data_IF_740939648031
#
_entry.id   IF_740939648031
#
_cell.length_a   1.000
_cell.length_b   1.000
_cell.length_c   1.000
_cell.angle_alpha   90.00
_cell.angle_beta   90.00
_cell.angle_gamma   90.00
#
_symmetry.space_group_name_H-M   'P 1'
#
loop_
_entity.id
_entity.type
_entity.pdbx_description
1 polymer ?
#
# COMPACT_ATOMS: atom_id res chain seq x y z
N UNK A 1 18.38 20.51 36.37
CA UNK A 1 19.45 19.98 36.16
C UNK A 1 19.38 19.00 35.83
N UNK A 2 18.75 17.92 34.69
CA UNK A 2 19.75 18.77 33.18
C UNK A 2 18.27 17.37 32.37
N UNK A 3 17.74 18.57 31.22
CA UNK A 3 17.30 18.15 30.49
C UNK A 3 17.83 17.24 29.02
N UNK A 4 16.93 16.23 29.07
CA UNK A 4 17.39 15.17 27.35
C UNK A 4 16.71 15.42 27.00
N UNK A 5 16.45 16.22 26.07
CA UNK A 5 15.37 16.70 24.74
C UNK A 5 15.22 15.20 24.13
N UNK A 6 14.70 14.19 24.74
CA UNK A 6 14.69 13.50 23.58
C UNK A 6 14.07 13.15 22.48
N UNK A 7 14.00 14.61 21.50
CA UNK A 7 13.66 14.38 19.55
C UNK A 7 14.31 13.15 19.17
N UNK A 8 14.24 12.45 19.39
CA UNK A 8 14.02 11.45 18.57
C UNK A 8 13.61 11.69 17.06
N UNK A 9 14.25 12.70 15.83
CA UNK A 9 13.74 12.92 14.64
C UNK A 9 12.35 12.16 14.59
N UNK A 10 11.46 13.36 14.55
CA UNK A 10 10.24 12.43 13.63
C UNK A 10 10.22 11.82 12.86
N UNK A 11 9.93 10.31 12.72
CA UNK A 11 9.84 9.75 12.13
C UNK A 11 8.93 10.08 10.78
N UNK A 12 9.45 9.56 9.70
CA UNK A 12 8.89 10.03 8.38
C UNK A 12 8.02 9.25 7.96
N UNK A 13 6.98 9.58 7.45
CA UNK A 13 6.12 8.70 6.76
C UNK A 13 5.66 9.02 5.67
N UNK A 14 6.21 7.89 4.92
CA UNK A 14 5.85 8.37 3.36
C UNK A 14 4.62 7.69 2.55
N UNK A 15 3.94 7.70 2.43
CA UNK A 15 2.78 7.42 1.00
C UNK A 15 3.59 7.04 -0.08
N UNK A 16 3.92 5.10 -0.43
CA UNK A 16 4.22 4.81 -2.02
C UNK A 16 3.20 4.54 -2.53
N UNK A 17 2.74 5.12 -3.21
CA UNK A 17 1.71 4.41 -4.53
C UNK A 17 2.05 4.37 -5.56
N UNK A 18 1.23 3.72 -6.71
CA UNK A 18 1.30 3.75 -8.18
C UNK A 18 0.33 2.78 -8.81
N UNK A 19 -0.08 3.04 -10.13
CA UNK A 19 -1.03 2.53 -10.71
C UNK A 19 -0.69 1.17 -10.95
N UNK A 20 -1.63 -0.15 -11.42
CA UNK A 20 -1.29 -1.21 -11.58
C UNK A 20 -0.18 -1.48 -12.63
N UNK A 21 0.76 -2.66 -12.24
CA UNK A 21 1.92 -2.53 -12.88
C UNK A 21 3.37 -1.51 -13.11
N UNK A 22 3.06 -0.68 -11.85
CA UNK A 22 4.28 0.07 -12.13
C UNK A 22 5.61 -0.31 -11.32
N UNK A 23 5.89 -1.21 -10.62
CA UNK A 23 6.71 -1.75 -10.12
C UNK A 23 6.74 -1.61 -8.86
N UNK A 24 5.53 -0.85 -8.21
CA UNK A 24 4.89 -0.94 -6.63
C UNK A 24 5.69 -1.30 -5.47
N UNK A 25 5.48 -2.80 -5.72
CA UNK A 25 5.93 -3.97 -4.65
C UNK A 25 7.58 -4.24 -4.56
N UNK A 26 8.38 -4.38 -5.74
CA UNK A 26 9.46 -3.85 -6.46
C UNK A 26 10.55 -2.99 -5.21
N UNK A 27 9.66 -1.65 -5.69
CA UNK A 27 10.24 -0.29 -5.02
C UNK A 27 10.06 -0.12 -3.62
N UNK A 28 8.95 -0.91 -2.79
CA UNK A 28 8.21 -0.96 -1.48
C UNK A 28 9.90 -2.05 -1.02
N UNK A 29 10.16 -3.14 -1.71
CA UNK A 29 11.12 -3.94 -1.35
C UNK A 29 12.79 -3.25 -1.30
N UNK A 30 12.86 -2.28 -1.89
CA UNK A 30 14.10 -1.04 -2.18
C UNK A 30 13.84 -0.52 -0.97
N UNK A 31 12.99 0.26 -0.54
CA UNK A 31 12.98 0.51 0.67
C UNK A 31 13.22 0.18 1.54
N UNK A 32 12.90 -0.93 2.11
CA UNK A 32 12.92 -1.90 3.42
C UNK A 32 14.27 -2.32 3.19
N UNK A 33 15.36 -2.51 1.61
CA UNK A 33 16.67 -2.82 2.13
C UNK A 33 17.25 -1.72 1.88
N UNK A 34 16.96 0.00 2.15
CA UNK A 34 17.69 0.67 2.15
C UNK A 34 17.20 1.11 4.11
N UNK A 35 16.78 0.68 4.80
CA UNK A 35 16.58 0.09 5.96
C UNK A 35 14.97 0.77 6.29
N UNK A 36 14.03 1.45 5.15
CA UNK A 36 12.95 1.65 5.99
C UNK A 36 12.02 0.64 6.59
N UNK A 37 11.17 1.13 7.26
CA UNK A 37 10.08 0.31 7.72
C UNK A 37 8.92 0.17 6.68
N UNK A 38 8.62 -0.88 6.26
CA UNK A 38 7.37 -1.11 4.82
C UNK A 38 6.11 -1.94 5.62
N UNK A 39 5.19 -1.24 5.59
CA UNK A 39 3.66 -1.56 5.94
C UNK A 39 3.14 -2.04 4.35
N UNK A 40 2.92 -3.36 4.09
CA UNK A 40 2.38 -3.91 3.02
C UNK A 40 0.80 -3.99 3.47
N UNK A 41 0.16 -3.12 2.57
CA UNK A 41 -1.58 -3.03 3.19
C UNK A 41 -2.15 -4.27 2.56
N UNK A 42 -1.61 -5.22 1.22
CA UNK A 42 -2.05 -6.59 1.17
C UNK A 42 -1.83 -7.63 2.07
N UNK A 43 -0.86 -7.51 2.24
CA UNK A 43 -0.29 -8.53 3.70
C UNK A 43 -0.96 -8.31 4.96
N UNK A 44 -1.14 -7.60 5.34
CA UNK A 44 -1.62 -6.99 6.23
C UNK A 44 -3.47 -7.21 6.17
N UNK A 45 -3.92 -6.87 5.09
CA UNK A 45 -5.59 -7.21 4.89
C UNK A 45 -5.26 -9.49 5.09
N UNK A 46 -4.36 -9.27 4.34
CA UNK A 46 -4.30 -11.73 4.71
C UNK A 46 -3.92 -11.41 5.56
N UNK A 47 -2.89 -11.23 6.76
CA UNK A 47 -3.02 -11.07 7.94
C UNK A 47 -3.99 -11.19 8.93
N UNK A 48 -4.53 -10.10 9.03
CA UNK A 48 -6.33 -9.67 9.14
C UNK A 48 -7.08 -11.19 9.02
N UNK A 49 -7.35 -11.78 7.71
CA UNK A 49 -8.17 -12.95 7.42
C UNK A 49 -8.01 -14.14 8.07
N UNK A 50 -6.79 -14.11 8.28
CA UNK A 50 -6.19 -15.08 9.54
C UNK A 50 -6.36 -15.42 11.16
N UNK A 51 -7.05 -13.73 11.41
CA UNK A 51 -6.88 -13.69 12.61
C UNK A 51 -8.69 -12.75 12.76
N UNK A 52 -8.04 -11.22 13.17
CA UNK A 52 -9.10 -10.42 14.02
C UNK A 52 -10.25 -10.21 13.11
N UNK A 53 -9.97 -10.49 11.71
CA UNK A 53 -11.34 -10.41 10.67
C UNK A 53 -12.34 -11.30 10.53
N UNK A 54 -11.63 -12.70 10.67
CA UNK A 54 -12.46 -13.62 10.30
C UNK A 54 -13.71 -13.51 11.15
N UNK A 55 -13.69 -13.92 12.46
CA UNK A 55 -15.03 -14.57 13.54
C UNK A 55 -16.01 -13.03 12.97
N UNK A 56 -15.42 -11.79 12.71
CA UNK A 56 -16.74 -10.51 12.75
C UNK A 56 -17.33 -10.53 11.10
N UNK A 57 -16.39 -11.27 9.98
CA UNK A 57 -16.90 -11.41 8.16
C UNK A 57 -17.65 -12.71 8.61
N UNK A 58 -17.24 -13.58 9.32
CA UNK A 58 -18.53 -14.86 9.28
C UNK A 58 -19.63 -14.14 10.33
N UNK A 59 -19.98 -13.82 11.12
CA UNK A 59 -20.70 -12.91 11.38
C UNK A 59 -22.02 -11.98 10.99
N UNK A 60 -20.80 -11.37 9.90
CA UNK A 60 -22.04 -10.46 8.99
C UNK A 60 -21.99 -11.28 7.52
N UNK A 61 -21.40 -12.56 7.43
CA UNK A 61 -21.31 -13.15 5.80
C UNK A 61 -21.51 -14.61 6.68
N UNK A 62 -22.35 -15.26 6.68
CA UNK A 62 -22.26 -16.72 7.01
C UNK A 62 -21.84 -17.90 6.15
N UNK A 63 -20.67 -18.96 6.64
CA UNK A 63 -20.41 -19.90 5.70
C UNK A 63 -18.91 -18.84 4.79
N UNK A 64 -18.65 -17.90 5.14
CA UNK A 64 -17.34 -17.44 4.44
C UNK A 64 -16.08 -17.75 4.67
N UNK A 65 -16.56 -18.22 6.42
CA UNK A 65 -14.78 -18.81 6.69
C UNK A 65 -14.49 -19.58 7.06
N UNK A 66 -13.39 -20.66 7.30
CA UNK A 66 -12.80 -22.49 7.26
C UNK A 66 -11.67 -22.52 8.24
N UNK A 67 -12.12 -22.45 9.10
CA UNK A 67 -10.69 -22.68 10.06
C UNK A 67 -10.06 -21.76 10.79
N UNK A 68 -11.49 -20.84 11.56
CA UNK A 68 -10.51 -19.36 11.71
C UNK A 68 -10.30 -18.29 10.70
N UNK A 69 -10.27 -18.92 9.33
CA UNK A 69 -9.75 -18.54 8.47
C UNK A 69 -11.01 -17.80 7.32
N UNK A 70 -10.79 -16.66 6.52
CA UNK A 70 -11.65 -15.89 5.66
C UNK A 70 -11.31 -16.64 4.60
N UNK A 71 -12.70 -17.81 3.80
CA UNK A 71 -12.00 -18.10 2.77
C UNK A 71 -12.62 -17.38 1.56
N UNK A 72 -11.87 -16.72 1.07
CA UNK A 72 -11.56 -15.67 0.03
C UNK A 72 -12.75 -15.88 -1.52
N UNK A 73 -12.55 -17.26 -1.34
CA UNK A 73 -13.64 -17.81 -2.69
C UNK A 73 -14.98 -17.43 -2.89
N UNK A 74 -15.44 -17.98 -1.12
CA UNK A 74 -16.60 -17.73 -0.87
C UNK A 74 -17.49 -16.57 -0.33
N UNK A 75 -16.25 -16.19 0.17
CA UNK A 75 -16.33 -14.57 0.62
C UNK A 75 -16.66 -13.68 -0.48
N UNK A 76 -16.18 -13.52 -1.58
CA UNK A 76 -15.98 -13.31 -3.11
C UNK A 76 -17.18 -13.75 -3.69
N UNK A 77 -17.92 -15.09 -3.31
CA UNK A 77 -19.57 -15.11 -4.29
C UNK A 77 -20.64 -14.08 -2.98
N UNK A 78 -20.17 -13.84 -1.74
CA UNK A 78 -21.08 -12.43 -1.26
C UNK A 78 -21.14 -11.80 -1.58
N UNK A 79 -20.18 -11.20 -1.88
CA UNK A 79 -19.87 -9.23 -1.91
C UNK A 79 -19.40 -9.11 -3.47
N UNK A 80 -19.30 -9.85 -4.10
CA UNK A 80 -18.68 -9.37 -5.57
C UNK A 80 -19.66 -9.19 -6.12
N UNK A 81 -20.39 -8.22 -6.99
CA UNK A 81 -21.53 -7.36 -7.72
C UNK A 81 -22.75 -7.23 -6.77
N UNK A 82 -22.18 -6.72 -5.37
CA UNK A 82 -23.39 -6.39 -4.35
C UNK A 82 -22.70 -5.48 -3.80
N UNK A 83 -23.25 -3.82 -4.37
CA UNK A 83 -22.58 -2.56 -3.58
C UNK A 83 -23.02 -2.48 -1.94
N UNK A 84 -23.76 -3.54 -1.71
CA UNK A 84 -24.22 -2.95 -0.55
C UNK A 84 -23.23 -4.25 1.05
N UNK A 85 -23.44 -5.11 0.07
CA UNK A 85 -22.44 -6.29 0.83
C UNK A 85 -20.98 -5.57 0.76
N UNK A 86 -20.47 -5.36 -0.68
CA UNK A 86 -19.46 -4.98 -0.36
C UNK A 86 -18.76 -4.00 0.55
N UNK A 87 -20.21 -2.70 1.03
CA UNK A 87 -19.59 -1.72 1.96
C UNK A 87 -20.16 -1.96 3.26
N UNK A 88 -20.68 -3.33 3.38
CA UNK A 88 -20.29 -3.81 4.64
C UNK A 88 -19.02 -4.39 4.97
N UNK A 89 -18.63 -5.42 4.15
CA UNK A 89 -17.31 -5.85 4.40
C UNK A 89 -16.27 -4.90 4.87
N UNK A 90 -16.45 -3.55 3.72
CA UNK A 90 -15.22 -2.53 4.03
C UNK A 90 -15.30 -1.96 5.21
N UNK A 91 -16.48 -1.70 5.85
CA UNK A 91 -16.74 -0.80 7.38
C UNK A 91 -16.14 -2.14 8.46
N UNK A 92 -15.91 -3.37 8.46
CA UNK A 92 -16.18 -4.20 9.16
C UNK A 92 -13.75 -4.30 9.08
N UNK A 93 -13.54 -4.70 7.79
CA UNK A 93 -12.25 -4.59 7.31
C UNK A 93 -11.30 -2.96 7.13
N UNK A 94 -11.86 -2.11 7.09
CA UNK A 94 -11.06 -0.69 7.29
C UNK A 94 -10.96 -0.31 8.97
N UNK A 95 -11.86 0.12 9.66
CA UNK A 95 -11.03 -0.17 11.17
C UNK A 95 -9.98 -0.98 11.47
N UNK A 96 -9.71 -2.61 11.08
CA UNK A 96 -9.05 -3.04 11.48
C UNK A 96 -7.89 -2.85 10.85
N UNK A 97 -7.49 -2.81 9.44
CA UNK A 97 -6.26 -2.48 8.28
C UNK A 97 -6.02 -0.65 8.97
N UNK A 98 -6.70 0.06 9.71
CA UNK A 98 -5.97 1.22 10.46
C UNK A 98 -5.52 0.86 11.64
N UNK A 99 -5.81 -0.02 12.31
CA UNK A 99 -5.67 -0.15 14.03
C UNK A 99 -3.91 -1.25 13.62
N UNK A 100 -4.26 -1.94 12.40
CA UNK A 100 -2.86 -2.33 12.05
C UNK A 100 -1.93 -1.38 11.69
N UNK A 101 -2.28 -0.55 11.20
CA UNK A 101 -1.07 -0.13 10.70
C UNK A 101 -0.66 1.05 11.73
N UNK A 102 -1.46 1.36 12.35
CA UNK A 102 -1.03 2.16 13.31
C UNK A 102 -0.16 1.58 14.28
N UNK A 103 -0.36 0.14 14.65
CA UNK A 103 0.21 -0.78 15.34
C UNK A 103 1.60 -0.43 14.64
N UNK A 104 1.72 -0.90 13.37
CA UNK A 104 3.01 -0.74 12.77
C UNK A 104 3.85 0.91 13.02
N UNK A 105 3.39 1.78 12.60
CA UNK A 105 3.95 2.83 12.98
C UNK A 105 4.36 3.18 14.47
N UNK A 106 3.71 2.65 15.41
CA UNK A 106 4.17 2.91 16.62
C UNK A 106 5.78 1.94 16.98
N UNK A 107 5.50 0.30 16.37
CA UNK A 107 6.49 -0.17 16.73
C UNK A 107 7.59 -0.18 16.10
N UNK A 108 7.61 0.86 14.57
CA UNK A 108 8.64 1.65 13.79
C UNK A 108 9.31 2.47 14.71
N UNK A 109 8.92 3.40 15.43
CA UNK A 109 8.64 4.51 15.95
C UNK A 109 9.75 3.91 17.14
N UNK A 110 9.57 2.93 18.06
CA UNK A 110 9.80 2.13 19.40
C UNK A 110 11.04 1.77 18.99
N UNK A 111 11.36 1.02 17.47
CA UNK A 111 12.47 0.86 17.15
C UNK A 111 13.72 2.06 16.53
N UNK A 112 12.94 2.98 16.81
CA UNK A 112 13.99 4.34 16.64
C UNK A 112 14.03 4.13 14.71
N UNK A 113 13.20 3.73 14.17
CA UNK A 113 13.33 3.69 12.30
C UNK A 113 12.99 5.26 11.98
N UNK A 114 14.18 5.90 11.34
CA UNK A 114 14.01 6.54 10.88
C UNK A 114 12.63 7.35 9.54
N UNK A 115 12.49 6.32 8.75
CA UNK A 115 11.41 6.10 7.78
C UNK A 115 10.66 5.41 7.72
N UNK A 116 9.08 5.04 7.73
CA UNK A 116 8.04 4.55 7.24
C UNK A 116 7.26 4.64 5.88
N UNK A 117 7.46 3.49 5.61
CA UNK A 117 6.28 3.47 3.77
C UNK A 117 5.22 2.90 3.61
N UNK A 118 4.35 3.33 3.69
CA UNK A 118 2.87 3.07 3.87
C UNK A 118 2.69 2.34 2.05
N UNK A 119 2.50 1.43 2.05
CA UNK A 119 2.33 1.13 0.22
C UNK A 119 1.14 1.30 0.43
N UNK A 120 -0.13 2.37 -0.12
CA UNK A 120 -1.39 2.39 -0.42
C UNK A 120 -1.34 2.28 -2.04
N UNK A 121 -2.12 1.54 -2.54
CA UNK A 121 -2.40 1.63 -3.81
C UNK A 121 -2.99 2.36 -4.73
N UNK A 122 -3.80 3.05 -3.51
CA UNK A 122 -5.39 3.90 -3.65
C UNK A 122 -5.27 5.37 -3.03
N UNK A 123 -3.73 5.57 -2.58
CA UNK A 123 -3.62 6.77 -2.15
C UNK A 123 -3.73 8.19 -1.63
N UNK A 124 -4.11 8.56 -3.23
CA UNK A 124 -4.79 9.74 -3.49
C UNK A 124 -6.60 9.85 -3.15
N UNK A 125 -6.80 8.13 -4.46
CA UNK A 125 -8.47 8.49 -4.59
C UNK A 125 -9.27 8.18 -3.43
N UNK A 126 -8.56 7.31 -1.69
CA UNK A 126 -8.83 7.66 -0.78
C UNK A 126 -8.58 8.91 0.17
N UNK A 127 -8.06 9.99 -0.51
CA UNK A 127 -7.63 11.05 -0.17
C UNK A 127 -6.41 10.94 0.75
N UNK A 128 -5.88 9.96 1.73
CA UNK A 128 -4.96 9.31 2.24
C UNK A 128 -3.48 10.24 2.19
N UNK A 129 -3.42 10.29 0.94
CA UNK A 129 -1.99 11.43 0.64
C UNK A 129 -2.06 12.50 1.55
N UNK A 130 -2.82 13.44 2.23
CA UNK A 130 -3.19 14.05 3.13
C UNK A 130 -2.45 13.73 4.47
N UNK A 131 -2.40 12.60 4.81
CA UNK A 131 -1.56 12.00 6.23
C UNK A 131 -0.32 11.67 6.21
N UNK A 132 0.44 11.74 5.24
CA UNK A 132 2.00 11.08 4.68
C UNK A 132 2.17 12.81 4.71
N UNK A 133 3.72 12.58 5.24
CA UNK A 133 4.97 13.36 5.04
C UNK A 133 5.48 13.82 4.02
N UNK A 134 5.30 13.06 3.48
CA UNK A 134 5.54 13.26 1.96
C UNK A 134 4.73 12.03 0.68
N UNK A 135 4.65 11.91 -0.50
CA UNK A 135 4.11 11.03 -1.41
C UNK A 135 5.02 10.53 -2.64
N UNK A 136 5.37 9.35 -2.74
CA UNK A 136 6.16 8.49 -3.42
C UNK A 136 5.30 7.87 -4.44
N UNK A 137 5.23 8.56 -5.73
CA UNK A 137 4.95 7.84 -6.80
C UNK A 137 5.39 7.04 -7.63
N UNK A 138 5.12 5.65 -7.98
CA UNK A 138 6.15 4.68 -8.88
C UNK A 138 5.52 4.81 -10.26
N UNK A 139 6.10 4.36 -11.18
CA UNK A 139 5.99 5.18 -12.60
C UNK A 139 6.59 4.58 -13.75
N UNK A 140 5.97 4.31 -14.74
CA UNK A 140 6.73 3.48 -15.58
C UNK A 140 5.82 4.07 -16.89
N UNK A 141 6.25 3.63 -18.19
CA UNK A 141 5.55 4.05 -19.60
C UNK A 141 4.48 2.84 -19.65
N UNK A 142 3.67 3.91 -20.46
CA UNK A 142 2.48 2.55 -20.91
C UNK A 142 2.22 1.56 -21.51
N UNK A 143 3.12 1.82 -22.76
CA UNK A 143 3.83 0.04 -22.93
C UNK A 143 4.05 -0.59 -21.81
N UNK A 144 5.30 -0.08 -21.03
CA UNK A 144 5.67 -1.44 -20.12
C UNK A 144 4.90 -1.60 -19.10
N UNK A 145 3.95 -0.79 -18.57
CA UNK A 145 2.97 -0.80 -17.40
C UNK A 145 1.74 -1.88 -18.12
N UNK A 146 1.45 -1.74 -19.52
CA UNK A 146 0.43 -2.51 -20.47
C UNK A 146 1.20 -4.18 -20.03
N UNK A 147 2.67 -4.75 -20.63
CA UNK A 147 3.21 -5.41 -21.01
C UNK A 147 2.92 -6.65 -19.39
N UNK A 148 3.81 -5.36 -18.27
CA UNK A 148 4.09 -6.55 -17.31
C UNK A 148 2.59 -6.73 -16.28
N UNK A 149 1.45 -5.91 -16.98
CA UNK A 149 0.22 -6.39 -16.53
C UNK A 149 -0.56 -7.67 -17.26
N UNK A 150 -0.42 -7.85 -18.49
CA UNK A 150 -0.53 -8.77 -19.41
C UNK A 150 -0.17 -10.44 -18.76
N UNK A 151 1.16 -9.93 -18.16
CA UNK A 151 2.25 -11.38 -17.97
C UNK A 151 2.04 -11.70 -16.85
N UNK A 152 0.83 -11.51 -15.89
CA UNK A 152 0.38 -11.71 -14.40
C UNK A 152 -0.66 -13.00 -15.24
N UNK A 153 -0.50 -13.71 -14.29
CA UNK A 153 -1.56 -14.85 -14.06
C UNK A 153 -3.20 -14.04 -13.93
N UNK A 154 -4.19 -14.90 -14.91
CA UNK A 154 -5.26 -14.52 -15.14
C UNK A 154 -5.89 -12.92 -15.05
N UNK A 155 -5.11 -12.28 -15.49
CA UNK A 155 -4.81 -10.48 -15.74
C UNK A 155 -5.74 -11.00 -17.81
N UNK A 156 -6.37 -9.61 -17.87
CA UNK A 156 -7.03 -9.69 -19.24
C UNK A 156 -6.95 -8.02 -19.47
N UNK A 157 -7.33 -7.97 -20.98
CA UNK A 157 -7.37 -6.54 -21.25
C UNK A 157 -8.58 -5.73 -20.52
N UNK A 158 -9.85 -6.57 -20.43
CA UNK A 158 -10.79 -5.74 -19.55
C UNK A 158 -10.70 -6.21 -18.41
N UNK A 159 -10.19 -6.50 -17.91
CA UNK A 159 -9.46 -6.87 -15.90
C UNK A 159 -8.65 -5.31 -16.35
N UNK A 160 -7.82 -5.84 -16.80
CA UNK A 160 -6.50 -4.77 -16.70
C UNK A 160 -7.64 -2.92 -16.99
N UNK A 161 -8.80 -2.94 -17.55
CA UNK A 161 -9.25 -1.54 -18.34
C UNK A 161 -9.93 -1.12 -17.14
N UNK A 162 -10.46 -2.29 -16.16
CA UNK A 162 -11.48 -1.97 -15.00
C UNK A 162 -10.80 -1.54 -13.67
N UNK A 163 -9.71 -2.18 -13.79
CA UNK A 163 -8.46 -1.48 -12.96
C UNK A 163 -7.94 -0.35 -12.80
N UNK A 164 -7.79 0.11 -14.02
CA UNK A 164 -7.10 0.98 -14.23
C UNK A 164 -8.16 2.47 -14.22
N UNK A 165 -9.19 2.17 -14.31
CA UNK A 165 -10.70 3.08 -14.35
C UNK A 165 -11.11 3.41 -12.84
N UNK A 166 -10.55 3.02 -12.11
CA UNK A 166 -10.57 2.56 -10.82
C UNK A 166 -9.63 3.73 -9.83
N UNK A 167 -8.69 3.69 -10.34
CA UNK A 167 -6.97 4.79 -10.39
C UNK A 167 -7.21 5.88 -11.16
N UNK A 168 -6.51 7.00 -10.15
CA UNK A 168 -6.30 8.21 -10.59
C UNK A 168 -5.19 8.48 -11.64
N UNK A 169 -5.71 8.61 -12.81
CA UNK A 169 -4.47 9.03 -14.27
C UNK A 169 -2.62 9.04 -13.34
N UNK A 170 -1.59 8.16 -14.19
CA UNK A 170 -0.43 8.21 -13.30
C UNK A 170 0.16 9.67 -13.74
N UNK A 171 0.03 10.27 -14.82
CA UNK A 171 0.16 11.55 -14.36
C UNK A 171 -0.18 12.75 -13.65
N UNK A 172 -1.61 12.51 -13.75
CA UNK A 172 -1.98 13.28 -12.47
C UNK A 172 -1.33 12.86 -11.38
N UNK A 173 -1.40 11.76 -10.95
CA UNK A 173 -0.45 11.01 -9.61
C UNK A 173 0.97 11.75 -9.75
N UNK A 174 1.64 11.44 -10.29
CA UNK A 174 3.18 12.08 -10.83
C UNK A 174 3.07 13.53 -10.32
N UNK A 175 1.95 14.51 -11.00
CA UNK A 175 1.84 16.10 -10.67
C UNK A 175 1.79 16.33 -9.37
N UNK A 176 1.36 15.18 -8.70
CA UNK A 176 0.95 15.20 -6.76
C UNK A 176 2.19 15.26 -6.03
N UNK A 177 2.82 14.23 -6.95
CA UNK A 177 4.14 13.20 -6.21
C UNK A 177 5.25 14.27 -5.42
N UNK A 178 5.68 13.99 -3.90
CA UNK A 178 6.94 14.53 -3.41
C UNK A 178 8.31 14.26 -4.25
N UNK A 179 8.26 12.83 -4.96
CA UNK A 179 9.42 12.27 -5.59
C UNK A 179 8.04 11.25 -7.05
N UNK A 180 9.29 11.13 -7.79
CA UNK A 180 8.68 9.77 -8.54
C UNK A 180 9.55 9.30 -9.08
N UNK A 181 9.56 7.84 -8.52
CA UNK A 181 10.08 6.79 -9.00
C UNK A 181 10.01 6.02 -10.49
N UNK A 182 10.83 6.41 -11.61
CA UNK A 182 10.79 5.40 -12.71
C UNK A 182 11.63 4.75 -13.06
N UNK A 183 10.24 2.93 -12.80
CA UNK A 183 10.89 1.99 -12.88
C UNK A 183 11.31 1.34 -14.46
N UNK A 184 11.16 2.17 -15.33
CA UNK A 184 11.65 1.52 -16.60
C UNK A 184 12.79 1.40 -16.96
N UNK A 185 13.74 1.83 -15.87
CA UNK A 185 14.94 1.71 -15.77
C UNK A 185 15.82 0.59 -15.52
N UNK A 186 15.12 -0.11 -15.23
CA UNK A 186 15.27 -1.15 -14.08
C UNK A 186 15.01 -1.01 -13.14
N UNK A 187 15.62 -2.33 -12.11
CA UNK A 187 16.32 -2.18 -10.56
C UNK A 187 16.78 -1.90 -10.53
N UNK A 188 18.19 -1.66 -10.44
CA UNK A 188 19.11 -0.83 -10.23
C UNK A 188 19.24 0.80 -9.91
N UNK A 189 18.56 1.22 -11.54
CA UNK A 189 18.40 2.28 -11.50
C UNK A 189 17.14 2.79 -10.62
N UNK A 190 15.54 1.85 -10.47
CA UNK A 190 14.97 2.10 -9.60
C UNK A 190 15.43 2.33 -7.61
N UNK A 191 16.58 1.02 -7.70
CA UNK A 191 17.41 1.51 -6.34
C UNK A 191 18.32 2.98 -6.41
N UNK A 192 19.10 3.07 -7.21
CA UNK A 192 19.41 4.68 -7.21
C UNK A 192 18.44 6.13 -7.10
N UNK A 193 17.52 5.80 -7.52
CA UNK A 193 16.43 6.77 -7.21
C UNK A 193 15.35 6.78 -5.86
N UNK A 194 15.50 5.72 -4.92
CA UNK A 194 15.44 5.26 -4.07
C UNK A 194 16.11 5.98 -3.18
N UNK A 195 17.55 5.60 -3.20
CA UNK A 195 18.17 6.15 -2.09
C UNK A 195 18.25 7.52 -2.04
N UNK A 196 18.22 8.14 -3.25
CA UNK A 196 18.12 9.93 -3.62
C UNK A 196 16.77 10.45 -3.16
N UNK A 197 15.96 9.52 -3.40
CA UNK A 197 14.20 10.21 -2.50
C UNK A 197 14.85 10.31 -1.00
N UNK A 198 15.56 8.98 -0.48
CA UNK A 198 15.44 9.25 1.29
C UNK A 198 16.57 10.39 1.61
N UNK A 199 17.74 10.52 1.01
CA UNK A 199 18.59 11.20 1.24
C UNK A 199 18.01 12.92 1.23
N UNK A 200 17.24 13.10 -0.32
CA UNK A 200 16.58 14.14 -0.10
C UNK A 200 15.23 14.52 1.09
N UNK A 201 14.88 13.31 1.23
CA UNK A 201 13.53 13.49 1.99
C UNK A 201 14.14 13.67 3.34
N UNK A 202 15.11 12.81 3.87
CA UNK A 202 15.76 13.01 5.29
C UNK A 202 16.64 14.34 5.81
N UNK A 203 16.95 14.93 4.68
CA UNK A 203 17.89 16.43 4.52
C UNK A 203 17.11 17.55 4.22
N UNK A 204 15.57 17.34 4.85
CA UNK A 204 14.55 18.72 5.17
C UNK A 204 14.70 18.54 6.26
#
# INVERSE_FOLDING_TARGET
MIGANDASPDMLVIGLTGSIGMGKTTTARLFAEEGAAVHDADAAVHALYRGKAAPLIEAAFPGTTRAGEVDRKELGKRVLGDAAALAKLEAIVHPLVREAEAEFLRDARARGVRVAVLDIPLLFESGRARQMDAVVVVSAGEAEQRRRVMERPGMTEETFRRVLSRQMPDAEKRARADIVIDTSGGVEDARAQVRAALARLLGR
#
